data_IF_231700002471
#
_entry.id   IF_231700002471
#
_cell.length_a   1.000
_cell.length_b   1.000
_cell.length_c   1.000
_cell.angle_alpha   90.00
_cell.angle_beta   90.00
_cell.angle_gamma   90.00
#
_symmetry.space_group_name_H-M   'P 1'
#
loop_
_entity.id
_entity.type
_entity.pdbx_description
1 polymer ?
#
# COMPACT_ATOMS: atom_id res chain seq x y z
N UNK A 1 28.79 -13.97 0.74
CA UNK A 1 27.96 -13.93 0.27
C UNK A 1 26.51 -14.78 0.36
N UNK A 2 26.90 -16.27 0.49
CA UNK A 2 25.92 -17.38 0.51
C UNK A 2 25.64 -17.52 2.15
N UNK A 3 27.20 -17.63 3.04
CA UNK A 3 27.22 -17.57 4.15
C UNK A 3 26.39 -16.21 4.92
N UNK A 4 26.60 -15.49 4.66
CA UNK A 4 25.74 -14.04 4.78
C UNK A 4 24.71 -14.24 5.00
N UNK A 5 24.15 -14.64 3.73
CA UNK A 5 22.63 -14.82 3.58
C UNK A 5 22.36 -16.13 4.88
N UNK A 6 22.98 -17.37 4.60
CA UNK A 6 22.38 -18.02 5.84
C UNK A 6 22.11 -17.38 7.30
N UNK A 7 23.30 -16.61 7.53
CA UNK A 7 23.33 -15.65 9.01
C UNK A 7 22.22 -15.17 9.01
N UNK A 8 21.98 -14.32 7.91
CA UNK A 8 20.65 -13.30 8.12
C UNK A 8 19.33 -14.29 8.03
N UNK A 9 19.04 -15.49 7.26
CA UNK A 9 18.48 -16.01 7.53
C UNK A 9 18.09 -16.59 8.78
N UNK A 10 18.93 -17.10 9.37
CA UNK A 10 19.15 -17.84 11.15
C UNK A 10 18.29 -16.59 12.11
N UNK A 11 18.93 -15.45 11.94
CA UNK A 11 18.64 -13.89 12.88
C UNK A 11 17.58 -13.69 12.66
N UNK A 12 16.82 -13.68 11.19
CA UNK A 12 15.35 -13.49 11.51
C UNK A 12 14.23 -14.57 11.47
N UNK A 13 14.82 -15.70 11.89
CA UNK A 13 14.51 -17.49 11.80
C UNK A 13 13.13 -17.73 10.51
N UNK A 14 14.06 -17.33 9.92
CA UNK A 14 13.31 -17.55 8.41
C UNK A 14 13.29 -19.07 8.47
N UNK A 15 12.06 -19.31 7.63
CA UNK A 15 11.62 -21.10 7.44
C UNK A 15 12.45 -21.82 6.55
N UNK A 16 13.07 -21.26 5.77
CA UNK A 16 13.92 -21.31 4.50
C UNK A 16 14.20 -20.57 3.54
N UNK A 17 15.43 -21.08 3.11
CA UNK A 17 15.43 -19.76 1.31
C UNK A 17 15.50 -20.63 0.24
N UNK A 18 15.16 -19.90 -0.65
CA UNK A 18 15.10 -19.99 -2.48
C UNK A 18 16.17 -19.63 -2.92
N UNK A 19 17.04 -20.47 -3.48
CA UNK A 19 18.00 -19.87 -4.91
C UNK A 19 17.15 -19.85 -6.01
N UNK A 20 16.90 -18.56 -6.93
CA UNK A 20 15.64 -18.69 -8.11
C UNK A 20 16.72 -18.66 -9.30
N UNK A 21 16.38 -18.95 -10.69
CA UNK A 21 17.20 -19.45 -11.60
C UNK A 21 16.77 -18.40 -12.22
N UNK A 22 17.85 -17.51 -14.04
CA UNK A 22 17.09 -16.86 -14.29
C UNK A 22 15.95 -16.08 -14.67
N UNK A 23 14.81 -17.54 -15.00
CA UNK A 23 13.59 -17.28 -15.50
C UNK A 23 12.60 -16.98 -14.29
N UNK A 24 12.98 -17.19 -12.94
CA UNK A 24 12.44 -17.53 -11.90
C UNK A 24 12.56 -15.65 -11.32
N UNK A 25 13.84 -15.57 -11.03
CA UNK A 25 14.70 -14.09 -11.22
C UNK A 25 13.95 -13.20 -12.03
N UNK A 26 13.70 -13.31 -12.68
CA UNK A 26 12.72 -12.22 -14.15
C UNK A 26 11.54 -11.95 -13.90
N UNK A 27 10.61 -13.23 -13.05
CA UNK A 27 9.29 -13.57 -13.14
C UNK A 27 9.18 -12.53 -11.66
N UNK A 28 9.76 -12.81 -10.86
CA UNK A 28 9.95 -12.29 -9.41
C UNK A 28 9.76 -11.12 -9.85
N UNK A 29 11.10 -10.11 -10.35
CA UNK A 29 11.21 -8.87 -10.31
C UNK A 29 9.96 -8.07 -11.01
N UNK A 30 9.61 -8.58 -11.85
CA UNK A 30 8.00 -8.43 -12.59
C UNK A 30 7.06 -7.91 -11.90
N UNK A 31 6.91 -9.33 -10.85
CA UNK A 31 5.90 -9.07 -9.34
C UNK A 31 6.58 -7.72 -8.55
N UNK A 32 7.78 -7.72 -8.43
CA UNK A 32 7.62 -6.56 -7.25
C UNK A 32 7.71 -5.09 -8.04
N UNK A 33 7.97 -5.36 -9.49
CA UNK A 33 7.70 -4.12 -10.34
C UNK A 33 6.45 -3.16 -10.49
N UNK A 34 5.62 -4.62 -10.32
CA UNK A 34 3.78 -4.69 -10.79
C UNK A 34 2.85 -4.78 -9.41
N UNK A 35 3.29 -4.67 -8.03
CA UNK A 35 2.68 -4.88 -7.35
C UNK A 35 1.95 -3.05 -7.16
N UNK A 36 2.35 -2.24 -7.64
CA UNK A 36 1.90 -0.95 -7.73
C UNK A 36 0.39 -1.16 -8.84
N UNK A 37 0.56 -2.17 -9.57
CA UNK A 37 -0.37 -2.15 -10.67
C UNK A 37 -2.12 -2.82 -10.31
N UNK A 38 -3.02 -2.31 -10.88
CA UNK A 38 -4.40 -2.41 -10.52
C UNK A 38 -5.10 -3.59 -11.67
N UNK A 39 -4.40 -3.60 -12.54
CA UNK A 39 -5.25 -4.51 -14.15
C UNK A 39 -5.27 -5.99 -13.17
N UNK A 40 -4.42 -6.47 -12.35
CA UNK A 40 -4.36 -8.02 -12.42
C UNK A 40 -4.59 -8.02 -10.75
N UNK A 41 -5.80 -6.91 -9.94
CA UNK A 41 -5.51 -7.04 -8.61
C UNK A 41 -7.11 -7.86 -8.26
N UNK A 42 -6.68 -9.25 -7.70
CA UNK A 42 -7.10 -10.45 -7.22
C UNK A 42 -8.53 -10.08 -6.42
N UNK A 43 -9.60 -10.69 -6.67
CA UNK A 43 -10.81 -10.26 -5.76
C UNK A 43 -10.51 -10.28 -4.43
N UNK A 44 -11.10 -10.15 -3.49
CA UNK A 44 -10.96 -9.70 -2.15
C UNK A 44 -9.31 -8.88 -1.38
N UNK A 45 -8.66 -8.32 -2.68
CA UNK A 45 -7.30 -7.69 -2.41
C UNK A 45 -8.00 -6.41 -2.39
N UNK A 46 -7.13 -5.38 -1.62
CA UNK A 46 -7.29 -4.02 -1.48
C UNK A 46 -5.32 -3.50 -1.98
N UNK A 47 -5.43 -2.30 -2.42
CA UNK A 47 -4.27 -2.10 -2.96
C UNK A 47 -4.09 -0.82 -2.04
N UNK A 48 -2.62 -0.23 -1.15
CA UNK A 48 -3.33 1.15 -0.96
C UNK A 48 -1.52 1.34 -0.76
N UNK A 49 -1.55 3.03 -0.75
CA UNK A 49 -0.19 3.75 -1.19
C UNK A 49 0.25 4.61 0.45
N UNK A 50 1.19 4.51 0.85
CA UNK A 50 1.57 5.79 1.91
C UNK A 50 2.50 6.39 1.33
N UNK A 51 2.49 7.58 1.75
CA UNK A 51 3.72 8.32 1.97
C UNK A 51 4.13 8.64 3.39
N UNK A 52 5.45 7.72 3.98
CA UNK A 52 6.16 8.31 5.19
C UNK A 52 7.58 9.08 5.17
N UNK A 53 7.69 9.54 6.35
CA UNK A 53 9.52 9.81 6.45
C UNK A 53 10.24 8.69 6.35
N UNK A 54 11.28 8.88 5.63
CA UNK A 54 11.96 7.58 5.09
C UNK A 54 12.60 6.82 6.36
N UNK A 55 12.68 7.59 7.65
CA UNK A 55 13.33 6.66 8.95
C UNK A 55 11.37 5.99 9.93
N UNK A 56 10.97 5.85 8.65
CA UNK A 56 9.59 5.49 9.74
C UNK A 56 9.07 4.37 8.43
N UNK A 57 9.64 4.14 7.53
CA UNK A 57 9.65 3.08 6.66
C UNK A 57 9.08 1.95 7.42
N UNK A 58 10.72 1.02 8.43
CA UNK A 58 10.19 -0.07 8.66
C UNK A 58 9.07 -0.29 9.97
N UNK A 59 9.15 0.80 10.35
CA UNK A 59 7.87 0.82 11.71
C UNK A 59 6.61 0.53 10.61
N UNK A 60 6.49 1.23 9.54
CA UNK A 60 4.92 1.40 9.31
C UNK A 60 4.85 -0.11 8.58
N UNK A 61 5.99 -0.53 7.44
CA UNK A 61 5.78 -2.05 7.20
C UNK A 61 5.29 -2.89 8.58
N UNK A 62 5.54 -3.04 9.56
CA UNK A 62 5.80 -3.90 10.61
C UNK A 62 4.16 -3.54 10.89
N UNK A 63 3.54 -2.49 10.73
CA UNK A 63 2.09 -1.96 11.32
C UNK A 63 1.45 -2.92 10.14
N UNK A 64 1.51 -2.65 8.94
CA UNK A 64 1.06 -2.88 7.62
C UNK A 64 0.59 -4.61 8.29
N UNK A 65 1.46 -5.27 8.05
CA UNK A 65 1.88 -6.80 8.31
C UNK A 65 1.18 -7.37 9.21
N UNK A 66 1.10 -6.91 10.92
CA UNK A 66 0.26 -6.74 11.73
C UNK A 66 -1.11 -6.89 11.54
N UNK A 67 -1.79 -5.83 11.11
CA UNK A 67 -2.99 -5.85 10.28
C UNK A 67 -3.51 -6.41 9.56
N UNK A 68 -2.71 -7.31 8.58
CA UNK A 68 -2.81 -7.79 7.53
C UNK A 68 -2.90 -9.65 7.91
N UNK A 69 -2.44 -9.53 9.55
CA UNK A 69 -2.17 -10.82 9.77
C UNK A 69 -1.03 -12.00 9.07
N UNK A 70 -0.04 -11.13 8.48
CA UNK A 70 1.14 -11.48 7.62
C UNK A 70 0.97 -11.86 6.46
N UNK A 71 0.01 -11.59 5.77
CA UNK A 71 -0.46 -12.01 4.49
C UNK A 71 -0.23 -10.78 3.69
N UNK A 72 0.18 -9.70 3.68
CA UNK A 72 0.68 -8.56 3.12
C UNK A 72 1.80 -8.64 2.46
N UNK A 73 1.50 -8.35 0.72
CA UNK A 73 2.61 -7.94 0.07
C UNK A 73 3.12 -6.31 -0.24
N UNK A 74 3.99 -6.33 0.17
CA UNK A 74 4.89 -5.21 0.49
C UNK A 74 5.84 -4.79 -0.39
N UNK A 75 5.74 -3.32 -0.91
CA UNK A 75 7.31 -2.99 -1.82
C UNK A 75 7.53 -1.41 -1.28
N UNK A 76 8.48 -1.44 -0.68
CA UNK A 76 8.66 0.11 -0.23
C UNK A 76 9.93 0.33 -0.80
N UNK A 77 9.99 2.00 -0.67
CA UNK A 77 11.42 2.88 -1.91
C UNK A 77 11.89 3.53 0.13
N UNK A 78 12.59 2.47 0.01
CA UNK A 78 12.97 2.93 1.66
C UNK A 78 13.68 4.25 1.59
N UNK A 79 13.92 5.23 0.75
CA UNK A 79 14.99 6.34 0.68
C UNK A 79 14.15 7.31 0.57
N UNK A 80 12.51 6.91 0.06
CA UNK A 80 11.66 8.70 -0.52
C UNK A 80 10.13 8.60 0.69
N UNK A 81 10.00 6.99 1.22
CA UNK A 81 8.61 6.93 2.18
C UNK A 81 7.94 6.44 1.62
N UNK A 82 7.74 5.53 0.69
CA UNK A 82 6.55 5.57 -0.65
C UNK A 82 6.75 3.96 -0.46
N UNK A 83 5.73 3.66 0.24
CA UNK A 83 5.09 1.84 -0.13
C UNK A 83 4.08 1.75 -0.27
N UNK A 84 3.99 0.43 -1.40
CA UNK A 84 2.89 -0.14 -1.28
C UNK A 84 2.43 -1.18 -1.43
N UNK A 85 1.05 -1.55 -0.78
CA UNK A 85 0.90 -2.77 -0.17
C UNK A 85 -0.38 -3.36 -0.48
N UNK A 86 -0.18 -4.58 -1.11
CA UNK A 86 -1.89 -5.30 -1.76
C UNK A 86 -1.75 -6.22 0.52
N UNK A 87 -3.16 -6.16 0.13
CA UNK A 87 -3.70 -6.47 1.46
C UNK A 87 -4.86 -7.88 1.01
N UNK A 88 -5.21 -8.98 2.34
CA UNK A 88 -6.67 -9.67 1.68
C UNK A 88 -7.65 -8.73 2.46
N UNK A 89 -8.52 -8.97 2.46
CA UNK A 89 -10.11 -7.88 2.43
C UNK A 89 -10.61 -8.38 4.04
N UNK A 90 -9.61 -9.53 4.58
CA UNK A 90 -9.61 -9.28 5.75
C UNK A 90 -8.90 -8.35 7.33
N UNK A 91 -8.11 -7.92 6.53
CA UNK A 91 -7.58 -6.61 6.99
C UNK A 91 -8.35 -5.49 7.37
N UNK A 92 -8.61 -5.14 8.45
CA UNK A 92 -9.16 -4.03 9.23
C UNK A 92 -8.86 -2.63 8.73
N UNK A 93 -9.83 -2.08 7.67
CA UNK A 93 -9.56 -0.87 6.55
C UNK A 93 -9.77 0.44 8.06
N UNK A 94 -10.48 0.32 8.99
CA UNK A 94 -10.05 1.34 10.14
C UNK A 94 -8.66 1.63 11.23
N UNK A 95 -8.36 0.36 11.84
CA UNK A 95 -7.17 0.37 12.05
C UNK A 95 -5.60 0.33 11.11
N UNK A 96 -6.12 0.34 9.54
CA UNK A 96 -5.06 1.03 8.78
C UNK A 96 -5.56 2.40 8.28
N UNK A 97 -6.43 3.16 8.91
CA UNK A 97 -6.71 4.26 8.43
C UNK A 97 -5.48 5.21 8.99
N UNK A 98 -5.66 5.02 10.25
CA UNK A 98 -5.06 6.03 11.20
C UNK A 98 -3.08 5.90 10.50
N UNK A 99 -2.83 5.32 9.38
CA UNK A 99 -1.19 5.46 8.95
C UNK A 99 -1.48 6.95 8.76
N UNK A 100 -0.17 7.13 8.75
CA UNK A 100 0.22 8.49 8.36
C UNK A 100 0.45 8.34 6.74
N UNK A 101 -0.07 9.04 5.82
CA UNK A 101 -0.07 9.47 4.59
C UNK A 101 -0.97 8.52 3.38
N UNK A 102 -1.15 7.53 4.53
CA UNK A 102 -2.34 6.16 3.60
C UNK A 102 -3.59 6.54 2.46
N UNK A 103 -3.11 6.23 1.21
CA UNK A 103 -4.46 6.25 0.57
C UNK A 103 -4.87 5.02 -0.25
N UNK A 104 -6.52 4.59 0.02
CA UNK A 104 -6.48 3.71 -0.49
C UNK A 104 -6.38 3.84 -2.63
N UNK A 105 -5.66 3.04 -3.45
CA UNK A 105 -5.73 3.50 -4.55
C UNK A 105 -6.67 2.20 -5.46
N UNK A 106 -6.95 1.14 -4.90
CA UNK A 106 -7.67 0.33 -5.02
C UNK A 106 -8.38 -0.94 -3.97
N UNK A 107 -9.45 -1.50 -4.59
CA UNK A 107 -10.82 -2.20 -3.74
C UNK A 107 -12.37 -1.99 -3.51
N UNK A 108 -12.79 -2.39 -2.49
CA UNK A 108 -14.16 -2.37 -2.48
C UNK A 108 -14.66 -0.67 -2.47
N UNK A 109 -15.41 -0.26 -3.37
CA UNK A 109 -15.78 1.29 -3.57
C UNK A 109 -16.23 1.75 -2.40
N UNK A 110 -16.90 0.95 -1.08
CA UNK A 110 -16.67 1.54 0.34
C UNK A 110 -15.52 2.06 0.82
N UNK A 111 -14.07 1.56 0.32
CA UNK A 111 -12.97 1.94 1.18
C UNK A 111 -12.69 3.72 0.71
N UNK A 112 -12.45 4.81 1.99
CA UNK A 112 -12.45 5.78 1.43
C UNK A 112 -10.92 5.86 0.69
N UNK A 113 -10.80 6.92 -0.44
CA UNK A 113 -9.72 7.71 -0.98
C UNK A 113 -8.44 7.16 -0.13
N UNK A 114 -8.85 8.58 1.14
CA UNK A 114 -7.76 8.76 2.32
C UNK A 114 -7.94 7.76 3.19
N UNK A 115 -7.13 7.72 4.13
CA UNK A 115 -7.07 7.61 5.13
C UNK A 115 -7.43 8.64 6.11
N UNK A 116 -6.35 8.96 6.96
CA UNK A 116 -6.88 10.33 7.59
C UNK A 116 -6.88 11.80 6.47
N UNK A 117 -7.55 12.69 6.95
CA UNK A 117 -8.19 14.00 6.10
C UNK A 117 -7.05 14.49 5.71
N UNK A 118 -6.35 14.66 4.53
CA UNK A 118 -5.20 15.51 4.58
C UNK A 118 -5.95 17.44 4.73
N UNK A 119 -4.76 17.60 5.45
CA UNK A 119 -4.85 19.17 5.76
C UNK A 119 -5.60 20.33 4.89
N UNK A 120 -5.07 20.04 3.41
CA UNK A 120 -5.64 20.58 2.46
C UNK A 120 -6.84 20.17 1.71
N UNK A 121 -7.74 19.64 2.67
CA UNK A 121 -9.40 18.83 2.30
C UNK A 121 -9.89 19.55 1.89
N UNK A 122 -10.20 20.64 2.76
CA UNK A 122 -11.03 21.80 2.53
C UNK A 122 -11.19 22.54 1.20
N UNK A 123 -9.63 22.97 1.44
CA UNK A 123 -9.54 23.44 -0.41
C UNK A 123 -9.72 22.99 -1.09
N UNK A 124 -9.34 21.66 -1.19
CA UNK A 124 -9.72 20.68 -2.67
C UNK A 124 -11.35 20.47 -2.59
N UNK A 125 -11.96 20.94 -1.49
CA UNK A 125 -13.34 20.91 -1.59
C UNK A 125 -14.43 21.90 -2.67
N UNK A 126 -13.65 22.98 -1.99
CA UNK A 126 -13.67 24.49 -2.94
C UNK A 126 -13.50 24.58 -4.28
N UNK A 127 -12.22 23.84 -4.58
CA UNK A 127 -11.76 23.78 -5.64
C UNK A 127 -12.82 22.99 -6.74
N UNK A 128 -13.21 21.76 -5.67
CA UNK A 128 -13.90 20.54 -6.89
C UNK A 128 -15.73 21.76 -7.19
N UNK A 129 -16.13 22.39 -6.36
CA UNK A 129 -17.04 22.83 -6.29
C UNK A 129 -16.99 24.00 -7.03
N UNK A 130 -15.70 24.56 -7.17
CA UNK A 130 -16.09 25.79 -8.36
C UNK A 130 -15.80 25.02 -10.01
N UNK A 131 -15.35 24.27 -9.80
CA UNK A 131 -15.28 23.62 -11.57
C UNK A 131 -15.85 22.59 -12.12
N UNK A 132 -16.88 21.82 -10.77
CA UNK A 132 -17.59 20.64 -11.05
C UNK A 132 -18.78 21.20 -10.52
N UNK A 133 -19.66 22.27 -10.26
CA UNK A 133 -20.69 22.81 -9.88
C UNK A 133 -21.91 21.39 -10.05
N UNK A 134 -22.35 20.56 -10.90
CA UNK A 134 -22.78 19.71 -11.23
C UNK A 134 -22.68 18.57 -11.13
N UNK A 135 -21.28 18.17 -9.75
CA UNK A 135 -20.62 17.19 -9.18
C UNK A 135 -20.60 15.60 -10.81
N UNK A 136 -20.30 15.98 -11.66
CA UNK A 136 -20.33 15.06 -12.83
C UNK A 136 -19.28 13.93 -13.24
N UNK A 137 -18.21 15.02 -12.27
CA UNK A 137 -16.57 14.23 -12.33
C UNK A 137 -16.16 13.15 -11.59
N UNK A 138 -16.20 12.37 -11.43
CA UNK A 138 -16.00 10.92 -10.04
C UNK A 138 -16.77 11.74 -9.37
N UNK A 139 -18.07 11.30 -9.37
CA UNK A 139 -18.96 11.79 -7.76
C UNK A 139 -18.98 11.06 -6.88
N UNK A 140 -18.10 11.42 -5.49
CA UNK A 140 -18.59 10.52 -4.69
C UNK A 140 -16.82 10.17 -4.11
N UNK A 141 -16.51 10.33 -5.01
CA UNK A 141 -14.41 9.70 -4.83
C UNK A 141 -13.79 11.19 -4.83
N UNK A 142 -12.64 10.36 -4.18
CA UNK A 142 -11.69 11.72 -3.42
C UNK A 142 -12.09 12.67 -2.60
N UNK A 143 -13.32 13.17 -3.02
CA UNK A 143 -13.72 13.99 -1.82
C UNK A 143 -15.12 13.94 -1.10
N UNK A 144 -15.43 13.35 0.15
CA UNK A 144 -16.46 12.77 0.92
C UNK A 144 -17.60 13.80 0.55
N UNK A 145 -18.67 13.88 0.24
CA UNK A 145 -19.82 14.71 0.63
C UNK A 145 -20.08 15.44 -0.95
N UNK A 146 -19.42 15.30 -1.82
CA UNK A 146 -19.36 16.13 -3.51
C UNK A 146 -19.85 14.78 -4.34
#
# INVERSE_FOLDING_TARGET
HMSDLAALAEDQRASGATRLDHEQEAELWLRIADLPQITDLPTGTALLKLAVLPGDVARTIEQIEQQAGGQALVSARALNGVIYARLPASADPQALAALPGLQWTAGDTSLPHWGARPAGFELMQRIKAEFDPSGQLNPGRFLEGL
#
